data_IF_386354579621
#
_entry.id   IF_386354579621
#
_cell.length_a   1.000
_cell.length_b   1.000
_cell.length_c   1.000
_cell.angle_alpha   90.00
_cell.angle_beta   90.00
_cell.angle_gamma   90.00
#
_symmetry.space_group_name_H-M   'P 1'
#
loop_
_entity.id
_entity.type
_entity.pdbx_description
1 polymer ?
#
# COMPACT_ATOMS: atom_id res chain seq x y z
N UNK A 1 -8.62 12.03 3.05
CA UNK A 1 -9.23 10.57 2.34
C UNK A 1 -9.37 10.78 1.13
N UNK A 2 -8.78 11.49 0.35
CA UNK A 2 -8.44 11.16 -1.24
C UNK A 2 -8.19 10.09 -1.68
N UNK A 3 -8.36 8.87 -2.76
CA UNK A 3 -7.63 8.02 -3.64
C UNK A 3 -7.55 8.89 -4.45
N UNK A 4 -5.34 8.92 -4.72
CA UNK A 4 -4.68 9.65 -5.63
C UNK A 4 -3.86 8.16 -6.46
N UNK A 5 -3.75 8.80 -7.53
CA UNK A 5 -2.51 7.80 -8.44
C UNK A 5 -0.73 8.35 -8.30
N UNK A 6 -0.28 7.12 -7.47
CA UNK A 6 1.29 7.44 -8.09
C UNK A 6 2.03 6.68 -8.85
N UNK A 7 2.77 6.96 -9.17
CA UNK A 7 3.75 6.85 -10.32
C UNK A 7 5.21 6.68 -9.87
N UNK A 8 5.92 5.41 -10.30
CA UNK A 8 7.12 5.30 -10.26
C UNK A 8 7.65 5.81 -11.66
N UNK A 9 9.40 6.04 -11.40
CA UNK A 9 10.30 5.89 -12.35
C UNK A 9 10.11 4.94 -13.59
N UNK A 10 10.57 5.34 -15.47
CA UNK A 10 10.35 4.05 -16.09
C UNK A 10 11.41 3.43 -15.80
N UNK A 11 12.34 3.30 -14.99
CA UNK A 11 13.78 2.49 -14.94
C UNK A 11 13.39 1.42 -13.76
N UNK A 12 12.33 1.26 -12.78
CA UNK A 12 11.64 1.36 -11.96
C UNK A 12 10.56 -0.30 -12.01
N UNK A 13 9.42 0.07 -12.02
CA UNK A 13 8.67 -1.02 -12.27
C UNK A 13 7.86 -0.14 -13.29
N UNK A 14 7.81 0.43 -13.40
CA UNK A 14 7.09 1.80 -14.69
C UNK A 14 5.58 1.40 -14.68
N UNK A 15 5.05 1.65 -13.24
CA UNK A 15 3.58 1.48 -13.08
C UNK A 15 2.68 2.28 -12.25
N UNK A 16 1.71 2.72 -11.86
CA UNK A 16 1.34 3.37 -11.34
C UNK A 16 -0.31 3.21 -10.26
N UNK A 17 0.06 3.25 -8.62
CA UNK A 17 -1.05 2.72 -7.93
C UNK A 17 -1.94 3.89 -8.16
N UNK A 18 -3.11 3.14 -7.46
CA UNK A 18 -4.28 3.76 -6.53
C UNK A 18 -3.74 3.59 -5.47
N UNK A 19 -3.96 5.17 -4.60
CA UNK A 19 -3.15 5.12 -3.37
C UNK A 19 -4.40 6.16 -2.21
N UNK A 20 -4.66 5.24 -1.12
CA UNK A 20 -5.71 5.88 -0.13
C UNK A 20 -5.25 6.06 1.26
N UNK A 21 -5.36 6.53 2.40
CA UNK A 21 -5.54 6.41 3.52
C UNK A 21 -6.62 5.15 4.40
N UNK A 22 -5.54 4.37 4.86
CA UNK A 22 -6.65 3.42 5.24
C UNK A 22 -7.48 3.81 6.24
N UNK A 23 -7.71 5.13 7.08
CA UNK A 23 -8.56 5.36 7.93
C UNK A 23 -9.44 5.80 7.31
N UNK A 24 -9.59 5.83 6.35
CA UNK A 24 -10.64 6.58 5.12
C UNK A 24 -11.61 5.33 4.01
N UNK A 25 -11.05 4.42 4.12
CA UNK A 25 -11.45 3.23 3.32
C UNK A 25 -12.85 2.89 4.12
N UNK A 26 -13.35 2.15 2.72
CA UNK A 26 -15.04 1.82 2.68
C UNK A 26 -15.41 0.86 2.02
N UNK A 27 -15.84 0.30 1.78
CA UNK A 27 -16.12 -0.70 0.44
C UNK A 27 -16.68 -0.38 -1.09
N UNK A 28 -16.58 0.61 -1.29
CA UNK A 28 -17.31 1.44 -2.51
C UNK A 28 -15.71 1.91 -2.59
N UNK A 29 -14.26 1.85 -2.34
CA UNK A 29 -13.03 2.34 -2.24
C UNK A 29 -12.40 0.97 -2.79
N UNK A 30 -12.55 -0.15 -1.84
CA UNK A 30 -12.18 -1.88 -2.66
C UNK A 30 -12.52 -1.60 -3.63
N UNK A 31 -14.21 -1.79 -3.53
CA UNK A 31 -14.80 -1.89 -5.24
C UNK A 31 -14.32 -1.39 -6.06
N UNK A 32 -13.77 -0.07 -5.82
CA UNK A 32 -13.08 1.20 -7.08
C UNK A 32 -11.95 0.22 -7.51
N UNK A 33 -11.14 0.17 -6.58
CA UNK A 33 -9.56 -0.67 -6.73
C UNK A 33 -9.85 -1.89 -7.46
N UNK A 34 -10.72 -2.95 -6.98
CA UNK A 34 -11.21 -4.03 -7.22
C UNK A 34 -11.38 -3.88 -9.13
N UNK A 35 -12.10 -3.18 -9.35
CA UNK A 35 -12.77 -2.73 -10.65
C UNK A 35 -12.21 -2.31 -11.45
N UNK A 36 -11.62 -1.41 -11.54
CA UNK A 36 -11.28 -0.11 -12.33
C UNK A 36 -9.39 -0.16 -12.18
N UNK A 37 -8.65 -0.52 -10.93
CA UNK A 37 -7.30 -1.08 -10.66
C UNK A 37 -6.97 -2.29 -11.27
N UNK A 38 -7.64 -3.10 -10.49
CA UNK A 38 -7.46 -4.81 -11.34
C UNK A 38 -6.62 -5.32 -10.95
N UNK A 39 -5.80 -4.91 -9.93
CA UNK A 39 -4.52 -5.17 -9.24
C UNK A 39 -4.69 -5.68 -8.07
N UNK A 40 -3.22 -6.17 -7.29
CA UNK A 40 -3.77 -6.74 -6.08
C UNK A 40 -3.66 -5.67 -5.10
N UNK A 41 -4.63 -5.93 -4.16
CA UNK A 41 -5.32 -4.60 -2.83
C UNK A 41 -4.01 -5.08 -1.72
N UNK A 42 -3.35 -4.53 -1.25
CA UNK A 42 -2.47 -4.30 -0.44
C UNK A 42 -2.08 -3.10 0.57
N UNK A 43 -1.99 -3.61 1.73
CA UNK A 43 -1.82 -2.58 2.57
C UNK A 43 -0.80 -2.17 2.76
N UNK A 44 -0.04 -1.14 2.87
CA UNK A 44 1.38 -0.77 3.36
C UNK A 44 1.29 -0.39 5.12
N UNK A 45 1.99 -0.57 5.90
CA UNK A 45 1.96 -0.40 7.10
C UNK A 45 3.48 -0.35 7.89
N UNK A 46 3.30 0.32 9.07
CA UNK A 46 5.09 0.51 9.66
C UNK A 46 5.14 -0.82 10.31
N UNK A 47 6.17 -0.97 10.94
CA UNK A 47 6.90 -2.67 11.20
C UNK A 47 6.66 -2.56 12.67
N UNK A 48 5.54 -1.39 13.28
CA UNK A 48 5.35 -1.58 15.13
C UNK A 48 4.90 -1.90 14.75
N UNK A 49 3.39 -1.90 14.08
CA UNK A 49 1.62 -2.16 13.55
C UNK A 49 2.06 -3.59 13.58
N UNK A 50 3.00 -3.85 12.86
CA UNK A 50 2.82 -5.34 12.17
C UNK A 50 3.09 -6.30 13.19
N UNK A 51 3.93 -5.73 14.21
CA UNK A 51 4.52 -6.85 15.32
C UNK A 51 3.30 -6.55 16.34
N UNK A 52 2.89 -5.54 16.67
CA UNK A 52 1.28 -5.69 17.42
C UNK A 52 0.63 -6.57 16.94
N UNK A 53 0.28 -7.01 16.35
CA UNK A 53 -0.59 -7.89 15.33
C UNK A 53 0.05 -9.23 15.49
N UNK A 54 1.34 -9.46 15.61
CA UNK A 54 2.33 -10.40 15.15
C UNK A 54 2.14 -11.37 13.77
N UNK A 55 2.34 -10.28 12.92
CA UNK A 55 2.75 -10.14 11.88
C UNK A 55 3.72 -10.34 11.31
N UNK A 56 4.30 -11.58 10.59
CA UNK A 56 5.60 -11.76 10.31
C UNK A 56 5.68 -11.61 8.26
N UNK A 57 6.82 -12.22 8.17
CA UNK A 57 7.14 -12.02 6.67
C UNK A 57 6.59 -13.45 6.10
N UNK A 58 5.94 -12.91 4.85
CA UNK A 58 5.40 -14.11 4.52
C UNK A 58 5.97 -15.40 3.90
N UNK A 59 7.55 -15.29 3.80
CA UNK A 59 8.34 -16.39 3.90
C UNK A 59 8.95 -16.13 5.03
N UNK A 60 9.68 -17.40 5.78
CA UNK A 60 10.34 -17.64 6.48
C UNK A 60 11.70 -17.21 6.02
N UNK A 61 12.65 -16.55 6.83
CA UNK A 61 14.30 -16.07 6.49
C UNK A 61 14.66 -17.70 5.93
N UNK A 62 14.57 -19.02 6.44
CA UNK A 62 15.31 -20.04 5.90
C UNK A 62 14.83 -20.80 4.39
N UNK A 63 13.41 -20.14 3.82
CA UNK A 63 13.09 -20.63 2.71
C UNK A 63 13.28 -19.63 1.41
N UNK A 64 14.15 -18.25 2.23
CA UNK A 64 14.87 -17.28 1.14
C UNK A 64 15.61 -18.01 -0.09
N UNK A 65 15.00 -18.34 -0.98
CA UNK A 65 15.90 -18.91 -2.48
C UNK A 65 16.85 -17.80 -2.91
N UNK A 66 17.45 -18.10 -3.41
CA UNK A 66 18.84 -17.25 -4.36
C UNK A 66 17.85 -16.41 -5.57
N UNK A 67 16.84 -16.61 -5.78
CA UNK A 67 15.61 -15.64 -5.89
C UNK A 67 15.22 -14.84 -5.63
N UNK A 68 15.64 -13.28 -5.01
CA UNK A 68 14.72 -12.97 -4.27
C UNK A 68 14.10 -11.36 -5.74
N UNK A 69 12.88 -10.75 -4.77
CA UNK A 69 12.24 -9.78 -5.46
C UNK A 69 13.27 -8.93 -5.86
N UNK A 70 13.67 -8.60 -7.45
CA UNK A 70 14.25 -6.89 -8.01
C UNK A 70 14.08 -5.85 -7.04
N UNK A 71 12.90 -5.83 -6.56
CA UNK A 71 12.16 -4.22 -6.04
C UNK A 71 12.11 -4.86 -4.14
N UNK A 72 12.62 -5.65 -4.23
CA UNK A 72 12.88 -6.25 -2.34
C UNK A 72 11.26 -5.14 -1.96
N UNK A 73 10.61 -6.21 -2.18
CA UNK A 73 8.77 -5.73 -1.23
C UNK A 73 8.64 -6.57 -0.39
N UNK A 74 8.61 -6.19 0.60
CA UNK A 74 8.62 -6.73 2.16
C UNK A 74 7.28 -7.44 2.15
N UNK A 75 6.94 -8.41 1.47
CA UNK A 75 5.50 -9.18 1.74
C UNK A 75 5.27 -9.80 3.30
N UNK A 76 3.99 -9.59 3.92
CA UNK A 76 4.00 -10.06 4.98
C UNK A 76 2.71 -10.89 4.50
N UNK A 77 2.32 -11.88 6.06
CA UNK A 77 1.49 -13.03 5.68
C UNK A 77 -0.27 -12.61 5.74
N UNK A 78 -0.97 -12.83 4.48
CA UNK A 78 -2.05 -12.38 4.04
C UNK A 78 -3.45 -12.21 5.37
N UNK A 79 -3.79 -11.90 5.63
CA UNK A 79 -5.31 -11.86 6.21
C UNK A 79 -6.52 -11.06 6.07
N UNK A 80 -7.43 -12.21 7.04
CA UNK A 80 -8.51 -11.75 7.15
C UNK A 80 -9.10 -11.35 8.37
N UNK A 81 -9.95 -10.78 8.80
CA UNK A 81 -10.76 -10.30 10.17
C UNK A 81 -11.31 -11.06 10.76
N UNK A 82 -10.97 -12.18 11.83
CA UNK A 82 -11.66 -12.99 12.22
C UNK A 82 -12.98 -12.73 12.98
N UNK A 83 -13.71 -11.82 12.76
CA UNK A 83 -14.97 -11.43 12.88
C UNK A 83 -15.94 -10.38 12.03
N UNK A 84 -17.05 -10.50 11.47
CA UNK A 84 -17.31 -9.26 10.85
C UNK A 84 -17.29 -9.75 9.22
N UNK A 85 -16.81 -10.51 9.13
CA UNK A 85 -17.03 -10.72 7.35
C UNK A 85 -17.19 -12.09 7.17
N UNK A 86 -17.44 -12.97 5.87
CA UNK A 86 -18.32 -13.65 4.90
C UNK A 86 -17.07 -14.58 4.96
N UNK A 87 -16.29 -14.47 3.36
CA UNK A 87 -15.37 -15.22 2.97
C UNK A 87 -14.42 -14.63 2.61
N UNK A 88 -13.93 -13.67 2.67
CA UNK A 88 -13.29 -12.32 3.26
C UNK A 88 -12.50 -11.95 1.69
N UNK A 89 -13.40 -12.32 0.72
CA UNK A 89 -13.03 -11.69 -0.58
C UNK A 89 -13.79 -10.26 -1.30
N UNK A 90 -14.81 -10.41 -0.67
CA UNK A 90 -15.64 -8.93 -0.96
C UNK A 90 -15.21 -7.99 -0.46
N UNK A 91 -15.86 -6.97 -1.36
CA UNK A 91 -15.22 -5.34 -0.84
C UNK A 91 -15.72 -5.07 0.22
N UNK A 92 -16.51 -5.41 0.98
CA UNK A 92 -17.17 -5.43 2.43
C UNK A 92 -16.28 -5.69 3.19
N UNK A 93 -15.89 -7.38 3.07
CA UNK A 93 -14.79 -8.13 4.07
C UNK A 93 -13.49 -7.88 4.18
N UNK A 94 -13.23 -7.35 2.55
CA UNK A 94 -11.30 -6.64 2.89
C UNK A 94 -11.54 -5.52 3.19
N UNK A 95 -12.57 -4.60 3.16
CA UNK A 95 -12.76 -2.88 3.94
C UNK A 95 -12.99 -3.35 5.68
N UNK A 96 -13.26 -4.35 5.89
CA UNK A 96 -13.45 -4.94 7.51
C UNK A 96 -12.36 -5.55 8.10
N UNK A 97 -11.85 -6.20 6.96
CA UNK A 97 -10.04 -6.74 7.44
C UNK A 97 -9.22 -5.23 7.50
N UNK A 98 -9.28 -4.59 6.62
CA UNK A 98 -8.70 -3.38 6.56
C UNK A 98 -8.58 -2.36 8.03
N UNK A 99 -10.18 -2.56 8.31
CA UNK A 99 -10.06 -1.19 9.74
C UNK A 99 -10.05 -2.67 10.72
N UNK A 100 -9.66 -3.61 10.77
CA UNK A 100 -9.30 -4.54 11.54
C UNK A 100 -7.63 -4.74 12.02
N UNK A 101 -7.03 -4.26 10.95
CA UNK A 101 -5.28 -4.04 10.53
C UNK A 101 -5.13 -2.67 11.21
N UNK A 102 -5.78 -1.64 11.55
CA UNK A 102 -5.34 -0.19 11.72
C UNK A 102 -6.24 0.24 12.82
N UNK A 103 -7.18 -0.13 13.18
CA UNK A 103 -7.86 -0.20 14.68
C UNK A 103 -6.88 -0.49 15.68
N UNK A 104 -6.42 0.67 16.99
CA UNK A 104 -5.46 0.09 17.81
C UNK A 104 -5.62 -0.99 19.30
N UNK A 105 -6.99 -0.96 18.73
CA UNK A 105 -7.38 -2.35 19.88
C UNK A 105 -7.45 -3.86 19.43
N UNK A 106 -7.23 -3.48 18.10
CA UNK A 106 -6.98 -4.71 17.60
C UNK A 106 -5.75 -5.56 17.66
N UNK A 107 -6.30 -7.10 18.27
CA UNK A 107 -4.89 -8.25 18.84
C UNK A 107 -5.05 -9.13 17.91
N UNK A 108 -3.66 -9.95 17.80
CA UNK A 108 -3.72 -11.17 17.23
C UNK A 108 -4.84 -12.08 16.59
N UNK A 109 -5.26 -12.35 17.75
CA UNK A 109 -6.33 -13.13 17.59
C UNK A 109 -7.85 -12.43 16.72
N UNK A 110 -7.47 -11.21 16.69
CA UNK A 110 -8.81 -10.30 15.55
C UNK A 110 -8.73 -10.69 13.99
N UNK A 111 -7.47 -11.12 13.45
CA UNK A 111 -7.06 -11.68 12.26
C UNK A 111 -7.23 -13.27 11.97
N UNK A 112 -7.29 -13.75 11.16
CA UNK A 112 -7.38 -14.96 10.09
C UNK A 112 -6.01 -15.06 9.52
N UNK A 113 -5.40 -15.93 9.48
CA UNK A 113 -4.59 -16.13 8.45
C UNK A 113 -3.62 -17.69 7.57
N UNK A 114 -3.81 -17.78 6.62
CA UNK A 114 -3.95 -16.88 5.59
C UNK A 114 -5.24 -15.81 5.10
N UNK A 115 -5.20 -15.01 4.54
CA UNK A 115 -6.59 -14.16 3.67
C UNK A 115 -6.49 -13.43 2.98
N UNK A 116 -7.20 -12.25 2.49
CA UNK A 116 -7.51 -11.56 1.12
C UNK A 116 -6.89 -10.36 1.15
N UNK A 117 -6.43 -10.05 2.38
CA UNK A 117 -5.96 -8.57 2.47
C UNK A 117 -4.30 -8.79 2.73
N UNK A 118 -3.17 -8.28 1.85
CA UNK A 118 -1.67 -8.18 2.31
C UNK A 118 -1.77 -6.86 2.82
N UNK A 119 -0.60 -6.89 3.67
CA UNK A 119 0.22 -6.03 4.57
C UNK A 119 1.57 -6.38 3.60
N UNK A 120 2.11 -5.20 3.46
CA UNK A 120 3.35 -4.92 3.14
C UNK A 120 3.93 -4.19 4.35
N UNK A 121 5.06 -4.30 4.46
CA UNK A 121 6.47 -3.26 5.71
C UNK A 121 6.80 -2.75 5.00
N UNK A 122 6.28 -1.43 5.33
CA UNK A 122 7.24 -0.35 4.83
C UNK A 122 8.42 -0.02 5.49
N UNK A 123 9.83 0.56 5.01
CA UNK A 123 10.99 0.44 5.06
C UNK A 123 11.34 1.78 6.40
N UNK A 124 12.04 1.78 7.34
CA UNK A 124 12.09 3.43 7.77
C UNK A 124 12.87 3.97 7.25
N UNK A 125 12.41 5.37 7.22
CA UNK A 125 12.78 6.21 6.71
C UNK A 125 12.05 6.85 5.10
N UNK A 126 11.42 5.71 4.55
CA UNK A 126 10.54 6.22 3.70
C UNK A 126 11.03 6.02 2.30
N UNK A 127 10.47 6.84 1.37
CA UNK A 127 11.04 6.74 -0.44
C UNK A 127 12.42 7.33 -0.10
N UNK A 128 13.39 7.74 0.68
CA UNK A 128 14.48 8.27 0.80
C UNK A 128 15.52 7.29 1.07
N UNK A 129 14.49 5.92 1.35
CA UNK A 129 15.80 4.92 1.72
C UNK A 129 15.13 3.75 0.63
N UNK A 130 13.87 3.63 0.46
CA UNK A 130 13.45 3.12 -0.87
C UNK A 130 12.36 3.28 -1.69
N UNK A 131 12.60 4.15 -3.11
CA UNK A 131 11.62 4.60 -3.78
C UNK A 131 10.92 3.70 -4.67
N UNK A 132 9.71 2.97 -3.65
CA UNK A 132 8.63 2.24 -3.99
C UNK A 132 7.04 2.80 -3.40
N UNK A 133 6.26 2.04 -4.42
CA UNK A 133 5.23 2.36 -3.41
C UNK A 133 4.53 2.78 -1.96
N UNK A 134 5.02 0.91 -1.42
CA UNK A 134 4.64 1.06 -0.51
C UNK A 134 5.54 2.24 0.45
N UNK A 135 6.52 2.21 0.42
CA UNK A 135 6.76 3.93 1.63
C UNK A 135 6.68 5.61 0.85
N UNK A 136 6.18 5.06 -0.26
CA UNK A 136 5.37 6.43 -0.82
C UNK A 136 4.26 6.38 0.18
N UNK A 137 3.76 5.58 -0.06
CA UNK A 137 2.12 5.42 0.97
C UNK A 137 2.11 5.78 2.15
N UNK A 138 3.66 5.73 2.85
CA UNK A 138 3.27 6.05 4.50
C UNK A 138 4.14 7.13 4.80
N UNK A 139 4.81 7.69 3.74
CA UNK A 139 5.24 8.89 3.78
C UNK A 139 4.12 10.04 3.25
N UNK A 140 3.49 9.68 2.26
CA UNK A 140 1.75 10.38 2.28
C UNK A 140 1.16 10.88 3.74
N UNK A 141 0.96 9.69 4.28
CA UNK A 141 0.04 9.28 5.31
C UNK A 141 0.69 10.50 6.40
N UNK A 142 1.89 10.19 7.10
CA UNK A 142 2.60 11.06 7.47
C UNK A 142 2.71 12.91 7.19
N UNK A 143 3.19 13.23 6.14
CA UNK A 143 2.96 14.40 5.50
C UNK A 143 1.05 14.75 5.90
N UNK A 144 0.06 13.98 5.70
CA UNK A 144 -1.15 14.66 6.04
C UNK A 144 -1.18 14.24 7.46
N UNK A 145 -0.50 14.17 8.39
CA UNK A 145 -1.03 13.87 9.68
C UNK A 145 -2.20 13.20 9.93
N UNK A 146 -1.88 11.74 8.93
CA UNK A 146 -2.77 10.30 9.48
C UNK A 146 -1.91 9.34 9.58
N UNK A 147 -3.09 8.28 10.71
CA UNK A 147 -2.29 7.08 10.68
C UNK A 147 -1.62 6.31 9.61
N UNK A 148 -0.62 6.02 9.49
CA UNK A 148 0.66 5.53 8.84
C UNK A 148 0.35 4.07 8.36
N UNK A 149 -0.75 4.22 7.65
CA UNK A 149 -1.32 2.77 7.01
C UNK A 149 -2.38 3.70 5.82
N UNK A 150 -2.05 2.76 4.36
CA UNK A 150 -2.39 3.32 3.48
C UNK A 150 -3.01 2.02 2.95
N UNK A 151 -3.64 1.74 1.78
CA UNK A 151 -3.95 1.35 0.81
C UNK A 151 -3.69 1.40 -0.55
N UNK A 152 -3.10 0.55 -1.07
CA UNK A 152 -2.77 0.86 -2.32
C UNK A 152 -3.60 -0.61 -3.39
N UNK A 153 -3.44 -0.30 -5.07
CA UNK A 153 -3.84 -1.12 -6.10
C UNK A 153 -3.15 -0.97 -7.25
N UNK A 154 -2.44 -1.94 -7.80
CA UNK A 154 -1.80 -1.14 -8.90
C UNK A 154 -2.74 -1.32 -10.38
N UNK A 155 -2.50 -0.20 -11.28
CA UNK A 155 -3.65 -0.15 -12.33
C UNK A 155 -3.13 -1.27 -13.71
N UNK A 156 -3.95 -1.55 -14.14
CA UNK A 156 -3.64 -2.66 -15.18
C UNK A 156 -5.02 -1.83 -16.36
N UNK A 157 -4.28 -2.10 -17.49
CA UNK A 157 -5.35 -1.92 -18.53
C UNK A 157 -6.58 -3.07 -19.06
N UNK A 158 -7.67 -2.45 -19.74
CA UNK A 158 -8.61 -3.86 -20.21
C UNK A 158 -8.43 -4.88 -20.64
N UNK A 159 -6.49 -4.78 -21.24
CA UNK A 159 -6.23 -6.39 -21.85
C UNK A 159 -5.87 -6.77 -20.73
N UNK A 160 -5.58 -6.34 -19.65
CA UNK A 160 -4.47 -7.11 -18.67
C UNK A 160 -3.08 -6.22 -18.38
N UNK A 161 -2.65 -5.86 -19.78
CA UNK A 161 -1.26 -5.09 -19.24
C UNK A 161 -1.07 -3.92 -18.17
N UNK A 162 0.20 -3.72 -17.69
CA UNK A 162 0.30 -2.62 -17.01
C UNK A 162 -0.07 -1.09 -17.08
N UNK A 163 -0.73 -0.31 -16.90
CA UNK A 163 -0.77 0.94 -17.33
C UNK A 163 0.26 1.94 -17.52
N UNK A 164 0.60 2.43 -18.24
CA UNK A 164 1.83 3.23 -17.93
C UNK A 164 1.97 4.52 -18.07
N UNK A 165 2.27 5.58 -17.94
CA UNK A 165 2.38 6.92 -17.96
C UNK A 165 1.18 7.62 -18.48
N UNK A 166 0.97 7.21 -19.87
CA UNK A 166 0.35 7.72 -20.79
C UNK A 166 -1.14 7.41 -21.19
N UNK A 167 -1.73 6.07 -20.22
CA UNK A 167 -3.02 5.73 -20.04
C UNK A 167 -3.20 5.65 -18.44
N UNK A 168 -2.28 6.33 -17.48
CA UNK A 168 -2.81 6.25 -16.15
C UNK A 168 -2.59 8.11 -15.95
N UNK A 169 -2.50 8.80 -16.87
CA UNK A 169 -2.98 10.61 -16.83
C UNK A 169 -4.32 10.15 -17.75
N UNK A 170 -4.48 9.50 -18.59
CA UNK A 170 -6.44 9.15 -19.14
C UNK A 170 -6.78 8.72 -17.71
N UNK A 171 -7.10 7.81 -17.07
CA UNK A 171 -7.44 7.41 -16.02
C UNK A 171 -7.46 8.06 -14.85
N UNK A 172 -6.44 9.06 -14.85
CA UNK A 172 -6.35 10.25 -13.74
C UNK A 172 -7.74 11.11 -14.07
N UNK A 173 -7.80 11.60 -15.73
CA UNK A 173 -8.92 12.43 -16.76
C UNK A 173 -10.15 11.89 -15.97
N UNK A 174 -10.68 10.49 -16.63
CA UNK A 174 -11.95 10.06 -16.17
C UNK A 174 -12.18 9.56 -15.18
N UNK A 175 -11.30 9.71 -14.00
CA UNK A 175 -11.73 9.53 -12.64
C UNK A 175 -11.24 10.19 -11.42
N UNK A 176 -11.30 11.74 -12.38
CA UNK A 176 -11.29 12.64 -11.74
C UNK A 176 -9.81 12.47 -10.64
N UNK A 177 -9.09 11.97 -10.72
CA UNK A 177 -8.16 11.75 -9.78
C UNK A 177 -7.05 12.51 -9.90
N UNK A 178 -5.87 12.45 -8.66
CA UNK A 178 -5.32 13.39 -8.51
C UNK A 178 -3.97 12.62 -8.94
N UNK A 179 -2.60 13.17 -9.81
CA UNK A 179 -1.65 11.98 -9.99
C UNK A 179 -0.23 12.44 -9.03
N UNK A 180 0.66 12.16 -9.28
CA UNK A 180 1.91 12.27 -8.07
C UNK A 180 2.73 11.35 -8.81
N UNK A 181 4.27 11.71 -8.94
CA UNK A 181 5.53 10.63 -8.66
C UNK A 181 5.92 10.58 -7.57
N UNK A 182 6.96 9.19 -7.75
CA UNK A 182 7.85 9.20 -6.05
C UNK A 182 8.90 10.27 -6.56
N UNK A 183 9.26 10.33 -7.64
CA UNK A 183 10.32 11.54 -7.46
C UNK A 183 9.76 12.67 -7.32
N UNK A 184 8.94 13.40 -7.63
CA UNK A 184 8.25 14.29 -6.58
C UNK A 184 8.37 14.58 -5.41
N UNK A 185 8.27 13.33 -4.61
CA UNK A 185 8.13 13.18 -3.55
C UNK A 185 9.46 13.15 -2.69
N UNK A 186 10.06 12.62 -3.24
CA UNK A 186 11.81 12.32 -3.11
C UNK A 186 12.01 14.28 -2.71
N UNK A 187 11.85 14.53 -3.95
CA UNK A 187 12.76 15.93 -3.74
C UNK A 187 11.76 16.74 -2.86
N UNK A 188 10.53 16.79 -2.76
CA UNK A 188 9.56 17.37 -1.90
C UNK A 188 10.27 16.82 -0.55
N UNK A 189 10.64 15.68 -0.05
CA UNK A 189 10.86 15.19 1.34
C UNK A 189 12.59 16.41 1.23
N UNK A 190 13.39 16.36 0.64
CA UNK A 190 14.59 16.53 0.53
C UNK A 190 14.67 18.18 0.89
N UNK A 191 13.69 18.95 0.39
CA UNK A 191 13.55 20.42 0.56
C UNK A 191 12.76 20.62 1.84
N UNK A 192 12.60 19.96 2.46
CA UNK A 192 11.54 20.35 3.41
C UNK A 192 11.75 19.74 4.65
N UNK A 193 12.34 18.67 4.40
CA UNK A 193 12.56 18.07 6.21
C UNK A 193 14.27 18.00 6.13
N UNK A 194 14.75 18.16 7.62
CA UNK A 194 15.83 18.32 7.80
C UNK A 194 16.39 17.18 7.78
N UNK A 195 17.34 16.83 7.41
CA UNK A 195 18.06 15.21 6.61
C UNK A 195 19.49 14.87 7.54
N UNK A 196 19.73 16.29 7.82
CA UNK A 196 21.45 16.52 8.63
C UNK A 196 21.56 17.47 9.81
N UNK A 197 21.57 16.99 11.13
CA UNK A 197 21.95 17.93 12.43
C UNK A 197 23.55 18.58 12.47
N UNK A 198 24.01 19.72 12.30
CA UNK A 198 25.14 19.41 12.55
C UNK A 198 25.42 18.93 14.04
N UNK A 199 26.37 18.28 14.54
CA UNK A 199 26.78 18.04 16.27
C UNK A 199 27.49 18.92 15.95
#
# INVERSE_FOLDING_TARGET
GQMVIVVDDEDRENEGDLVMPASFVKPEHINFMARFGRGLICVPMEEERLKVLNLGPMLREEIVSSRQDPFATAWVMSVDAAKGITTGISAYDRARTIEALINPQSRPEDLIRPGHIFPLKALAGGVLVRAGHTEVTIDLMRLSSLYPAGVICEIMNDDGSMARLAQLLEFSRQHKLKICSITSLIEYRRRFEKLIERV
#
